data_IF_069189069070
#
_entry.id   IF_069189069070
#
_cell.length_a   1.000
_cell.length_b   1.000
_cell.length_c   1.000
_cell.angle_alpha   90.00
_cell.angle_beta   90.00
_cell.angle_gamma   90.00
#
_symmetry.space_group_name_H-M   'P 1'
#
loop_
_entity.id
_entity.type
_entity.pdbx_description
1 polymer ?
#
# COMPACT_ATOMS: atom_id res chain seq x y z
N UNK A 1 -43.62 -21.76 -26.41
CA UNK A 1 -42.86 -22.34 -25.34
C UNK A 1 -41.25 -22.66 -25.31
N UNK A 2 -41.43 -23.05 -26.10
CA UNK A 2 -39.61 -23.68 -26.41
C UNK A 2 -38.62 -22.03 -26.50
N UNK A 3 -39.08 -21.59 -26.93
CA UNK A 3 -38.05 -20.24 -27.72
C UNK A 3 -37.57 -19.33 -26.23
N UNK A 4 -38.99 -19.29 -25.09
CA UNK A 4 -38.34 -18.33 -23.86
C UNK A 4 -37.45 -19.52 -23.33
N UNK A 5 -37.24 -20.22 -23.28
CA UNK A 5 -36.51 -21.53 -22.56
C UNK A 5 -34.67 -20.92 -23.08
N UNK A 6 -34.66 -21.04 -24.29
CA UNK A 6 -33.33 -20.82 -25.02
C UNK A 6 -32.50 -19.22 -24.42
N UNK A 7 -33.72 -18.34 -24.68
CA UNK A 7 -33.26 -16.82 -23.94
C UNK A 7 -32.76 -16.75 -22.42
N UNK A 8 -33.18 -17.70 -21.75
CA UNK A 8 -32.98 -17.97 -20.12
C UNK A 8 -31.52 -18.54 -19.66
N UNK A 9 -31.62 -19.74 -21.09
CA UNK A 9 -30.40 -20.60 -20.76
C UNK A 9 -28.92 -20.27 -21.39
N UNK A 10 -29.28 -18.94 -22.47
CA UNK A 10 -28.24 -17.84 -22.81
C UNK A 10 -27.78 -17.18 -21.73
N UNK A 11 -28.45 -16.53 -21.07
CA UNK A 11 -28.21 -15.69 -19.84
C UNK A 11 -27.39 -16.04 -18.81
N UNK A 12 -28.13 -17.35 -18.23
CA UNK A 12 -27.29 -17.99 -17.44
C UNK A 12 -25.39 -18.17 -17.51
N UNK A 13 -25.44 -18.75 -18.24
CA UNK A 13 -23.53 -18.84 -18.77
C UNK A 13 -22.52 -18.08 -19.06
N UNK A 14 -23.14 -16.80 -19.25
CA UNK A 14 -22.41 -15.25 -18.85
C UNK A 14 -21.80 -15.24 -17.16
N UNK A 15 -22.15 -15.87 -16.60
CA UNK A 15 -21.52 -15.31 -15.05
C UNK A 15 -20.79 -16.43 -14.69
N UNK A 16 -20.27 -16.92 -15.26
CA UNK A 16 -18.70 -17.37 -14.89
C UNK A 16 -17.63 -16.30 -14.63
N UNK A 17 -17.93 -15.84 -13.60
CA UNK A 17 -16.84 -15.09 -13.24
C UNK A 17 -15.83 -15.68 -12.59
N UNK A 18 -14.65 -15.94 -13.09
CA UNK A 18 -13.64 -16.35 -12.52
C UNK A 18 -12.86 -15.52 -11.93
N UNK A 19 -13.06 -15.47 -10.23
CA UNK A 19 -12.56 -14.88 -9.89
C UNK A 19 -10.78 -15.02 -9.11
N UNK A 20 -10.04 -15.11 -10.29
CA UNK A 20 -8.58 -14.67 -10.06
C UNK A 20 -8.30 -13.70 -9.31
N UNK A 21 -8.77 -13.85 -8.05
CA UNK A 21 -7.78 -12.87 -6.91
C UNK A 21 -6.77 -12.79 -7.10
N UNK A 22 -5.91 -12.30 -7.75
CA UNK A 22 -4.81 -11.51 -7.62
C UNK A 22 -4.57 -10.83 -6.63
N UNK A 23 -4.20 -11.37 -5.28
CA UNK A 23 -3.35 -10.77 -4.39
C UNK A 23 -2.81 -9.34 -4.82
N UNK A 24 -3.50 -8.14 -4.67
CA UNK A 24 -3.28 -6.61 -4.79
C UNK A 24 -2.26 -6.47 -4.27
N UNK A 25 -0.92 -5.86 -4.79
CA UNK A 25 0.36 -5.30 -3.30
C UNK A 25 -0.43 -4.18 -2.33
N UNK A 26 -1.36 -3.43 -2.83
CA UNK A 26 -2.19 -2.83 -2.36
C UNK A 26 -2.35 -3.61 -0.94
N UNK A 27 -2.85 -4.95 -1.26
CA UNK A 27 -3.40 -5.44 0.30
C UNK A 27 -2.07 -5.72 1.53
N UNK A 28 -1.03 -5.80 1.24
CA UNK A 28 -0.06 -6.01 1.71
C UNK A 28 0.41 -4.27 2.86
N UNK A 29 0.22 -3.55 1.28
CA UNK A 29 0.60 -2.20 2.16
C UNK A 29 -0.70 -1.40 3.48
N UNK A 30 -1.65 -2.32 3.43
CA UNK A 30 -3.07 -1.83 4.31
C UNK A 30 -3.00 -2.58 5.18
N UNK A 31 -2.38 -4.05 5.54
CA UNK A 31 -2.22 -4.63 7.16
C UNK A 31 -1.53 -4.05 7.51
N UNK A 32 -1.84 -4.41 9.33
CA UNK A 32 -1.51 -3.58 10.84
C UNK A 32 -1.34 -2.22 10.48
N UNK A 33 -2.47 -1.16 9.55
CA UNK A 33 -2.22 0.10 9.64
C UNK A 33 -3.41 0.25 10.96
N UNK A 34 -2.98 1.14 11.50
CA UNK A 34 -3.78 1.25 13.08
C UNK A 34 -3.15 0.82 14.12
N UNK A 35 -2.47 -0.38 13.93
CA UNK A 35 -1.85 -1.56 14.69
C UNK A 35 -0.36 -0.54 15.38
N UNK A 36 -0.49 -1.45 16.79
CA UNK A 36 0.65 -0.40 16.69
C UNK A 36 1.92 -1.62 16.80
N UNK A 37 3.32 -1.03 15.83
CA UNK A 37 4.52 -1.63 16.35
C UNK A 37 5.19 -2.36 17.68
N UNK A 38 5.34 -3.47 17.36
CA UNK A 38 6.02 -4.39 19.01
C UNK A 38 7.41 -3.39 19.09
N UNK A 39 7.45 -3.45 20.53
CA UNK A 39 7.95 -2.48 21.00
C UNK A 39 9.58 -2.99 21.48
N UNK A 40 10.67 -3.06 20.54
CA UNK A 40 11.08 -4.20 20.61
C UNK A 40 12.47 -3.50 21.20
N UNK A 41 13.44 -3.80 21.77
CA UNK A 41 14.47 -3.45 22.43
C UNK A 41 15.79 -3.24 21.28
N UNK A 42 16.01 -2.60 21.07
CA UNK A 42 17.24 -1.86 20.06
C UNK A 42 18.82 -2.03 20.83
N UNK A 43 19.53 -2.47 19.97
CA UNK A 43 20.64 -2.47 20.18
C UNK A 43 21.45 -1.07 18.98
N UNK A 44 21.68 0.42 19.57
CA UNK A 44 22.04 1.18 18.77
C UNK A 44 23.61 1.47 19.30
N UNK A 45 23.82 1.03 20.14
CA UNK A 45 25.75 1.06 20.65
C UNK A 45 25.69 -0.57 21.37
N UNK A 46 27.34 -0.33 21.28
CA UNK A 46 27.19 -1.91 22.43
C UNK A 46 27.07 -1.39 23.95
N UNK A 47 26.52 -0.38 24.38
CA UNK A 47 26.59 -0.27 25.78
C UNK A 47 25.45 -0.15 26.28
N UNK A 48 24.29 0.06 25.45
CA UNK A 48 23.37 0.33 25.91
C UNK A 48 21.57 -0.20 25.47
N UNK A 49 20.47 -1.33 25.60
CA UNK A 49 19.80 -1.47 24.79
C UNK A 49 18.49 -0.50 24.81
N UNK A 50 18.07 0.15 23.54
CA UNK A 50 17.11 1.36 23.43
C UNK A 50 15.49 0.94 23.44
N UNK A 51 14.73 0.96 24.22
CA UNK A 51 13.33 0.61 24.04
C UNK A 51 12.56 1.40 22.66
N UNK A 52 12.17 0.97 21.68
CA UNK A 52 11.83 1.47 20.29
C UNK A 52 10.49 2.60 20.39
N UNK A 53 10.11 2.60 21.74
CA UNK A 53 9.06 3.08 22.61
C UNK A 53 9.86 4.85 22.58
N UNK A 54 11.25 4.77 22.96
CA UNK A 54 11.59 5.84 23.55
C UNK A 54 11.83 6.65 22.34
N UNK A 55 12.13 6.19 21.13
CA UNK A 55 12.38 7.03 19.99
C UNK A 55 11.12 7.30 18.92
N UNK A 56 9.91 6.27 18.99
CA UNK A 56 9.05 7.31 18.38
C UNK A 56 8.14 8.47 19.53
N UNK A 57 8.64 7.97 20.35
CA UNK A 57 7.41 9.51 21.62
C UNK A 57 8.57 10.42 22.00
N UNK A 58 10.21 10.34 20.82
CA UNK A 58 10.62 12.06 20.53
C UNK A 58 10.67 12.26 19.14
N UNK A 59 10.08 11.40 18.30
CA UNK A 59 10.00 11.82 16.82
C UNK A 59 9.34 10.31 15.97
N UNK A 60 8.21 10.61 15.16
CA UNK A 60 8.04 9.53 14.39
C UNK A 60 9.29 9.07 13.67
N UNK A 61 8.77 8.23 13.08
CA UNK A 61 9.74 6.93 12.59
C UNK A 61 9.35 6.52 11.62
N UNK A 62 10.23 6.74 10.11
CA UNK A 62 10.02 5.95 9.02
C UNK A 62 11.10 4.81 9.59
N UNK A 63 10.37 3.75 10.12
CA UNK A 63 11.11 2.52 9.71
C UNK A 63 11.62 1.38 8.43
N UNK A 64 13.10 0.74 8.64
CA UNK A 64 13.71 0.49 7.24
C UNK A 64 14.02 -0.94 7.56
N UNK A 65 13.72 -1.85 7.07
CA UNK A 65 14.08 -3.19 7.32
C UNK A 65 15.35 -3.50 5.94
N UNK A 66 16.17 -4.02 6.44
CA UNK A 66 17.64 -4.18 5.75
C UNK A 66 18.19 -5.92 5.98
N UNK A 67 19.20 -6.31 5.43
CA UNK A 67 20.48 -7.21 5.92
C UNK A 67 21.55 -6.41 5.66
N UNK A 68 22.80 -6.44 6.00
CA UNK A 68 24.01 -5.83 5.34
C UNK A 68 24.52 -6.41 4.30
N UNK A 69 24.46 -7.83 4.31
CA UNK A 69 24.90 -8.75 3.34
C UNK A 69 23.90 -8.75 2.46
N UNK A 70 22.76 -8.35 1.81
CA UNK A 70 22.01 -7.73 0.69
C UNK A 70 22.54 -7.79 -0.53
N UNK A 71 22.93 -8.12 -1.29
CA UNK A 71 23.34 -8.02 -2.89
C UNK A 71 22.19 -7.78 -3.61
N UNK A 72 21.24 -7.52 -3.37
CA UNK A 72 20.02 -7.53 -3.77
C UNK A 72 19.70 -5.60 -4.05
N UNK A 73 18.42 -5.75 -3.47
CA UNK A 73 17.53 -4.78 -3.06
C UNK A 73 17.67 -3.70 -2.19
N UNK A 74 18.32 -3.65 -0.97
CA UNK A 74 18.45 -3.13 0.59
C UNK A 74 19.06 -1.74 0.27
N UNK A 75 20.99 -1.95 -0.52
CA UNK A 75 21.50 -1.09 -0.63
C UNK A 75 20.88 0.02 -1.85
N UNK A 76 20.45 -0.57 -3.05
CA UNK A 76 19.80 0.74 -4.29
C UNK A 76 18.30 1.85 -3.10
N UNK A 77 17.83 0.53 -2.24
CA UNK A 77 16.87 1.34 -1.56
C UNK A 77 16.95 2.17 -0.66
N UNK A 78 18.05 1.88 0.08
CA UNK A 78 18.71 2.76 1.27
C UNK A 78 19.11 3.98 0.66
N UNK A 79 19.96 3.79 -0.71
CA UNK A 79 20.20 5.14 -1.46
C UNK A 79 19.29 6.21 -1.76
N UNK A 80 18.35 5.40 -2.70
CA UNK A 80 17.21 6.15 -3.12
C UNK A 80 16.71 6.73 -2.09
N UNK A 81 16.02 6.34 -0.81
CA UNK A 81 15.67 6.88 0.31
C UNK A 81 16.35 7.93 0.66
N UNK A 82 17.90 7.99 0.78
CA UNK A 82 18.27 8.99 1.48
C UNK A 82 18.35 10.33 0.23
N UNK A 83 18.75 9.71 -1.00
CA UNK A 83 18.49 10.59 -1.92
C UNK A 83 16.96 11.73 -1.91
N UNK A 84 15.86 10.74 -2.01
CA UNK A 84 14.66 11.24 -1.97
C UNK A 84 14.28 12.36 -0.74
N UNK A 85 15.13 11.45 0.89
CA UNK A 85 14.74 12.87 1.77
C UNK A 85 15.49 13.89 1.68
N UNK A 86 16.32 13.88 1.44
CA UNK A 86 17.44 15.32 1.12
C UNK A 86 17.14 16.43 0.82
N UNK A 87 16.14 16.44 -0.19
CA UNK A 87 15.23 17.47 -0.72
C UNK A 87 13.29 17.42 0.17
N UNK A 88 13.43 16.86 1.02
CA UNK A 88 12.30 17.04 1.79
C UNK A 88 11.93 18.58 2.70
N UNK A 89 10.92 19.03 2.24
CA UNK A 89 10.76 20.00 3.33
C UNK A 89 10.49 19.99 4.70
N UNK A 90 10.21 18.81 5.45
CA UNK A 90 9.78 18.65 6.85
C UNK A 90 10.87 17.26 6.70
N UNK A 91 11.97 17.47 6.70
CA UNK A 91 13.09 16.37 7.19
C UNK A 91 13.70 16.30 8.45
N UNK A 92 13.48 17.48 9.26
CA UNK A 92 13.11 17.42 10.81
C UNK A 92 12.24 16.97 12.00
N UNK A 93 11.03 16.58 10.99
CA UNK A 93 9.72 16.12 11.99
C UNK A 93 9.79 14.75 12.21
N UNK A 94 10.34 13.70 11.59
CA UNK A 94 10.55 12.58 11.69
C UNK A 94 12.58 11.96 11.61
N UNK A 95 12.44 11.13 12.15
CA UNK A 95 13.75 10.31 12.05
C UNK A 95 13.33 8.52 11.56
N UNK A 96 14.90 8.33 10.50
CA UNK A 96 14.77 6.87 9.66
C UNK A 96 15.77 6.39 10.63
N UNK A 97 14.69 4.74 11.11
CA UNK A 97 15.20 4.20 11.65
C UNK A 97 15.77 3.12 11.10
N UNK A 98 16.44 2.70 10.40
CA UNK A 98 17.12 1.40 9.80
C UNK A 98 17.51 0.20 10.81
N UNK A 99 16.63 -0.64 10.22
CA UNK A 99 17.02 -1.64 11.62
C UNK A 99 17.52 -3.13 10.57
N UNK A 100 18.30 -3.92 10.95
CA UNK A 100 18.64 -5.38 10.59
C UNK A 100 17.64 -6.51 10.66
N UNK A 101 17.12 -6.92 9.86
CA UNK A 101 16.03 -8.06 9.82
C UNK A 101 17.22 -9.90 9.84
N UNK A 102 18.35 -9.54 9.91
CA UNK A 102 19.05 -10.57 9.31
C UNK A 102 19.57 -10.80 11.08
N UNK A 103 19.41 -12.14 11.71
CA UNK A 103 20.07 -11.93 13.19
C UNK A 103 21.44 -12.20 13.61
N UNK A 104 21.76 -12.60 12.29
CA UNK A 104 23.76 -12.65 11.74
C UNK A 104 24.19 -11.50 12.17
N UNK A 105 23.80 -10.28 12.00
CA UNK A 105 24.08 -9.04 11.55
C UNK A 105 24.21 -7.95 13.39
N UNK A 106 25.35 -7.51 13.60
CA UNK A 106 25.83 -7.30 14.18
C UNK A 106 25.68 -5.39 14.30
N UNK A 107 25.60 -4.71 15.71
CA UNK A 107 25.79 -3.40 15.53
C UNK A 107 26.95 -2.80 14.71
N UNK A 108 27.92 -3.09 14.88
CA UNK A 108 29.34 -3.10 14.04
C UNK A 108 29.10 -3.05 12.28
N UNK A 109 27.75 -4.08 11.62
CA UNK A 109 27.83 -4.35 10.46
C UNK A 109 26.63 -3.24 10.43
N UNK A 110 26.03 -2.56 11.00
CA UNK A 110 25.07 -1.61 10.92
C UNK A 110 25.73 -0.28 10.81
N UNK A 111 26.84 -0.03 11.43
CA UNK A 111 27.68 1.34 11.61
C UNK A 111 28.65 1.29 10.84
N UNK A 112 29.30 -0.06 10.00
CA UNK A 112 29.76 0.17 8.47
C UNK A 112 28.98 0.14 7.34
N UNK A 113 27.56 -0.12 7.42
CA UNK A 113 26.62 0.07 6.54
C UNK A 113 26.23 1.67 6.61
N UNK A 114 25.91 2.51 7.82
CA UNK A 114 26.31 3.84 7.72
C UNK A 114 27.12 4.64 7.43
N UNK A 115 28.67 4.23 7.87
CA UNK A 115 29.72 4.82 7.14
C UNK A 115 29.54 4.31 5.34
N UNK A 116 29.32 3.62 4.81
CA UNK A 116 29.50 3.15 3.40
C UNK A 116 28.45 4.24 2.16
N UNK A 117 27.23 4.71 3.50
CA UNK A 117 26.11 5.81 3.02
C UNK A 117 26.67 7.34 3.43
N UNK A 118 27.47 7.21 4.00
CA UNK A 118 27.47 8.71 4.72
C UNK A 118 26.67 8.92 5.21
N UNK A 119 26.00 8.61 6.44
CA UNK A 119 24.76 8.88 7.19
C UNK A 119 25.04 8.43 8.66
N UNK A 120 26.71 8.16 9.31
CA UNK A 120 27.20 8.23 10.73
C UNK A 120 27.03 9.05 11.50
N UNK A 121 26.94 10.20 10.76
CA UNK A 121 26.75 12.06 11.50
C UNK A 121 25.74 12.23 11.63
N UNK A 122 24.64 11.62 10.73
CA UNK A 122 23.53 12.16 10.35
C UNK A 122 22.50 12.20 11.35
N UNK A 123 22.05 13.15 12.54
CA UNK A 123 21.20 12.64 13.74
C UNK A 123 19.39 12.40 13.42
N UNK A 124 19.42 12.36 11.81
CA UNK A 124 17.84 11.67 11.57
C UNK A 124 17.69 10.43 11.07
N UNK A 125 19.06 9.94 11.46
CA UNK A 125 19.49 8.43 10.46
C UNK A 125 19.93 7.61 11.77
N UNK A 126 19.34 6.98 12.44
CA UNK A 126 19.10 5.64 13.42
C UNK A 126 19.72 4.08 13.19
N UNK A 127 20.56 3.51 13.27
CA UNK A 127 21.02 2.47 12.74
C UNK A 127 20.67 1.48 14.15
N UNK A 128 20.08 0.38 14.00
CA UNK A 128 19.83 -0.83 15.22
C UNK A 128 19.83 -2.00 14.19
N UNK A 129 20.32 -3.25 15.07
CA UNK A 129 19.94 -4.54 15.68
C UNK A 129 18.83 -5.09 17.01
N UNK A 130 18.38 -5.78 16.51
CA UNK A 130 17.38 -6.51 17.91
C UNK A 130 17.76 -7.74 17.97
N UNK A 131 17.21 -8.30 19.15
CA UNK A 131 17.54 -9.76 19.24
C UNK A 131 15.84 -10.26 19.30
N UNK A 132 14.88 -9.37 19.82
CA UNK A 132 13.43 -9.54 19.23
C UNK A 132 12.90 -9.47 17.67
N UNK A 133 13.74 -9.85 16.55
CA UNK A 133 13.46 -9.29 15.15
C UNK A 133 12.28 -9.73 14.83
N UNK A 134 11.82 -10.98 15.22
CA UNK A 134 11.12 -11.91 14.83
C UNK A 134 9.78 -11.47 14.94
N UNK A 135 9.46 -11.05 16.46
CA UNK A 135 8.41 -10.23 16.65
C UNK A 135 7.90 -9.14 16.06
N UNK A 136 8.89 -8.23 16.11
CA UNK A 136 9.02 -6.94 15.40
C UNK A 136 8.55 -7.23 13.70
N UNK A 137 8.73 -8.04 13.31
CA UNK A 137 8.61 -8.52 11.81
C UNK A 137 7.02 -9.14 11.62
N UNK A 138 6.70 -9.56 12.77
CA UNK A 138 5.58 -10.25 12.69
C UNK A 138 4.45 -8.99 13.18
N UNK A 139 4.75 -8.22 13.63
CA UNK A 139 3.65 -6.80 13.92
C UNK A 139 3.95 -5.86 12.71
N UNK A 140 4.41 -5.70 11.59
CA UNK A 140 4.41 -4.69 10.79
C UNK A 140 4.36 -6.62 9.15
N UNK A 141 4.15 -7.36 9.19
CA UNK A 141 3.39 -8.30 8.15
C UNK A 141 5.06 -8.32 7.27
N UNK A 142 6.11 -8.44 8.20
CA UNK A 142 7.10 -8.34 7.19
C UNK A 142 7.64 -9.87 7.01
N UNK A 143 7.61 -11.06 6.14
CA UNK A 143 7.98 -12.06 6.62
C UNK A 143 9.59 -12.76 5.01
N UNK A 144 10.52 -12.05 5.76
CA UNK A 144 11.44 -12.48 4.67
C UNK A 144 11.86 -14.10 4.86
N UNK A 145 12.27 -14.86 3.58
CA UNK A 145 12.26 -15.96 2.66
C UNK A 145 13.87 -16.48 2.95
N UNK A 146 14.09 -17.10 3.53
CA UNK A 146 15.79 -17.83 3.06
C UNK A 146 16.12 -18.53 2.16
N UNK A 147 16.91 -18.11 1.22
CA UNK A 147 16.73 -19.42 0.34
C UNK A 147 18.54 -19.31 0.58
N UNK A 148 18.56 -20.80 0.51
CA UNK A 148 20.10 -21.05 1.19
C UNK A 148 20.69 -21.65 -0.34
N UNK A 149 20.40 -21.59 -1.49
CA UNK A 149 20.73 -21.57 -2.52
C UNK A 149 21.72 -20.56 -3.42
N UNK A 150 20.91 -19.27 -3.02
CA UNK A 150 21.91 -18.39 -3.11
C UNK A 150 22.26 -17.11 -2.18
N UNK A 151 22.29 -17.84 -0.58
CA UNK A 151 22.14 -17.76 0.42
C UNK A 151 21.59 -15.90 0.78
N UNK A 152 20.97 -16.01 0.32
CA UNK A 152 20.24 -14.46 0.66
C UNK A 152 18.55 -14.29 1.21
N UNK A 153 18.05 -13.59 1.62
CA UNK A 153 17.16 -13.83 1.98
C UNK A 153 15.94 -13.08 0.74
N UNK A 154 15.01 -13.56 0.19
CA UNK A 154 13.76 -13.18 -0.43
C UNK A 154 12.83 -12.29 0.07
N UNK A 155 12.84 -11.19 -0.28
CA UNK A 155 12.05 -9.98 0.90
C UNK A 155 11.69 -8.70 -0.14
N UNK A 156 10.80 -8.23 -0.14
CA UNK A 156 10.16 -6.52 -0.56
C UNK A 156 11.14 -5.92 -0.25
N UNK A 157 11.63 -4.49 -0.77
CA UNK A 157 11.97 -3.78 0.23
C UNK A 157 10.18 -2.96 1.03
N UNK A 158 10.86 -2.66 2.19
CA UNK A 158 9.43 -2.49 2.80
C UNK A 158 9.98 -0.96 3.96
N UNK A 159 9.63 0.30 3.73
CA UNK A 159 9.36 1.43 4.55
C UNK A 159 7.67 1.44 5.43
N UNK A 160 8.22 1.53 6.35
CA UNK A 160 7.29 1.48 7.43
C UNK A 160 7.05 2.76 8.31
N UNK A 161 5.78 3.33 8.41
CA UNK A 161 5.58 4.99 9.12
C UNK A 161 5.01 4.56 10.38
N UNK A 162 6.05 5.44 11.52
CA UNK A 162 5.55 4.69 12.57
C UNK A 162 4.89 6.41 13.53
N UNK A 163 3.85 6.38 13.93
CA UNK A 163 3.48 7.62 14.68
C UNK A 163 4.25 8.13 16.09
N UNK A 164 4.22 9.28 16.74
CA UNK A 164 4.93 9.18 18.58
C UNK A 164 3.84 8.27 19.21
N UNK A 165 2.92 7.40 19.42
CA UNK A 165 2.40 6.63 19.46
C UNK A 165 2.08 5.39 19.48
N UNK A 166 3.37 5.01 18.26
CA UNK A 166 3.78 3.51 17.64
C UNK A 166 2.58 3.05 16.84
N UNK A 167 1.72 4.02 16.72
CA UNK A 167 0.74 3.60 15.67
C UNK A 167 1.10 2.88 13.95
N UNK A 168 1.04 1.80 13.15
CA UNK A 168 1.53 1.84 11.94
C UNK A 168 0.75 2.71 11.43
N UNK A 169 1.03 4.32 10.57
CA UNK A 169 0.09 5.29 10.08
C UNK A 169 0.33 4.59 8.43
N UNK A 170 1.23 3.96 7.85
CA UNK A 170 1.08 3.74 6.40
C UNK A 170 2.50 2.88 5.99
N UNK A 171 2.11 2.03 5.05
CA UNK A 171 3.30 1.02 4.07
C UNK A 171 4.04 1.43 2.93
N UNK A 172 4.88 1.38 3.07
CA UNK A 172 5.31 1.62 1.06
C UNK A 172 6.07 0.14 1.28
N UNK A 173 5.76 -0.63 0.10
CA UNK A 173 6.29 -1.85 -0.55
C UNK A 173 6.85 -1.55 -1.67
N UNK A 174 8.60 -1.61 -1.71
CA UNK A 174 9.15 -1.49 -3.20
C UNK A 174 9.61 -0.15 -3.25
N UNK A 175 10.38 0.45 -4.18
CA UNK A 175 11.24 1.58 -4.36
C UNK A 175 10.37 2.57 -4.24
N UNK A 176 10.01 3.47 -3.66
CA UNK A 176 8.70 4.21 -4.02
C UNK A 176 9.30 5.57 -3.28
N UNK A 177 9.36 6.75 -4.51
CA UNK A 177 9.39 8.13 -3.78
C UNK A 177 8.08 8.98 -4.31
N UNK A 178 8.73 10.83 -4.37
CA UNK A 178 7.96 11.51 -4.77
C UNK A 178 6.91 11.58 -3.78
N UNK A 179 5.39 11.53 -4.25
CA UNK A 179 4.50 11.72 -3.99
C UNK A 179 3.83 10.59 -2.57
N UNK A 180 4.15 9.06 -2.92
CA UNK A 180 4.24 8.39 -2.20
C UNK A 180 4.77 8.36 -0.78
N UNK A 181 6.10 8.81 -0.87
CA UNK A 181 6.67 9.25 0.79
C UNK A 181 6.15 10.21 1.33
N UNK A 182 5.44 11.40 0.35
CA UNK A 182 5.56 12.41 1.29
C UNK A 182 4.27 12.49 1.71
N UNK A 183 3.00 11.35 1.18
CA UNK A 183 1.99 10.80 2.26
C UNK A 183 2.03 10.12 3.26
N UNK A 184 3.28 9.07 3.24
CA UNK A 184 3.85 8.64 4.23
C UNK A 184 4.56 9.68 5.36
N UNK A 185 5.39 10.45 5.30
CA UNK A 185 5.81 11.56 6.03
C UNK A 185 4.76 12.04 6.48
N UNK A 186 4.03 12.61 5.75
CA UNK A 186 2.28 13.35 6.50
C UNK A 186 1.95 12.40 7.29
N UNK A 187 1.35 11.03 7.04
CA UNK A 187 0.70 10.31 8.00
C UNK A 187 1.43 10.36 8.97
N UNK A 188 2.94 10.28 9.23
CA UNK A 188 3.64 9.90 10.85
C UNK A 188 3.40 11.05 11.42
N UNK A 189 3.21 12.44 10.95
CA UNK A 189 2.71 13.58 11.37
C UNK A 189 1.46 13.89 11.58
N UNK A 190 0.62 12.81 11.57
CA UNK A 190 -0.73 12.55 12.36
C UNK A 190 -1.73 13.68 11.16
N UNK A 191 -1.05 13.63 9.60
CA UNK A 191 -1.95 14.14 8.40
C UNK A 191 -2.23 13.26 8.15
N UNK A 192 -3.86 13.30 7.79
CA UNK A 192 -4.30 11.96 7.12
C UNK A 192 -3.98 11.90 5.49
N UNK A 193 -3.69 10.71 5.49
CA UNK A 193 -2.73 10.11 4.05
C UNK A 193 -3.46 9.12 3.56
N UNK A 194 -4.01 8.94 2.15
CA UNK A 194 -5.12 7.76 2.55
C UNK A 194 -3.84 6.18 2.34
N UNK A 195 -4.49 5.36 2.77
CA UNK A 195 -3.36 4.05 3.10
C UNK A 195 -3.57 3.20 1.79
N UNK A 196 -4.32 2.97 0.76
CA UNK A 196 -4.32 2.60 -0.79
C UNK A 196 -3.91 3.62 -1.60
N UNK A 197 -3.00 2.77 -2.81
CA UNK A 197 -2.45 3.92 -3.84
C UNK A 197 -4.15 4.26 -4.57
N UNK A 198 -4.12 6.21 -4.88
CA UNK A 198 -4.88 6.73 -5.82
C UNK A 198 -4.97 5.74 -7.36
N UNK A 199 -6.46 5.70 -7.27
CA UNK A 199 -6.06 5.52 -9.21
C UNK A 199 -5.49 6.78 -9.88
N UNK A 200 -4.03 6.23 -10.63
CA UNK A 200 -3.51 6.90 -11.47
C UNK A 200 -4.42 8.18 -12.34
N UNK A 201 -4.25 8.98 -12.73
CA UNK A 201 -5.41 10.02 -13.73
C UNK A 201 -5.51 9.04 -14.74
N UNK A 202 -4.72 8.27 -15.74
CA UNK A 202 -4.56 7.86 -16.80
C UNK A 202 -5.74 6.37 -17.07
N UNK A 203 -6.33 5.83 -16.03
CA UNK A 203 -7.27 5.12 -15.55
C UNK A 203 -8.43 5.18 -16.45
N UNK A 204 -8.18 5.38 -17.50
CA UNK A 204 -9.58 5.66 -18.69
C UNK A 204 -11.50 5.00 -17.90
N UNK A 205 -11.11 4.30 -17.33
CA UNK A 205 -12.03 3.39 -17.21
C UNK A 205 -12.80 3.37 -15.09
N UNK A 206 -11.98 4.63 -14.76
CA UNK A 206 -12.02 4.73 -13.11
C UNK A 206 -13.42 5.31 -13.11
N UNK A 207 -14.02 4.63 -12.08
CA UNK A 207 -15.50 5.50 -11.93
C UNK A 207 -15.50 6.76 -10.85
N UNK A 208 -14.24 7.00 -10.23
CA UNK A 208 -13.88 8.14 -9.46
C UNK A 208 -12.77 8.54 -9.97
N UNK A 209 -12.11 9.45 -10.43
CA UNK A 209 -11.04 10.64 -10.21
C UNK A 209 -10.66 11.50 -9.29
N UNK A 210 -9.39 11.14 -8.29
CA UNK A 210 -9.52 12.38 -7.36
C UNK A 210 -8.85 13.18 -8.39
N UNK A 211 -9.15 14.54 -7.56
CA UNK A 211 -8.28 15.91 -8.16
C UNK A 211 -7.64 15.90 -6.99
N UNK A 212 -6.23 16.22 -6.70
CA UNK A 212 -5.34 16.38 -6.02
C UNK A 212 -5.74 17.71 -5.46
N UNK A 213 -5.74 18.56 -6.18
CA UNK A 213 -6.13 20.35 -5.93
C UNK A 213 -7.29 20.80 -5.28
N UNK A 214 -8.30 20.18 -5.25
CA UNK A 214 -9.62 20.72 -4.68
C UNK A 214 -9.76 20.05 -3.80
N UNK A 215 -9.07 18.52 -3.34
CA UNK A 215 -9.00 17.18 -2.33
C UNK A 215 -10.27 16.31 -2.80
N UNK A 216 -11.00 16.46 -3.82
CA UNK A 216 -12.72 15.88 -3.86
C UNK A 216 -12.72 14.71 -5.19
N UNK A 217 -13.32 13.70 -4.82
CA UNK A 217 -13.49 12.76 -5.84
C UNK A 217 -14.47 13.65 -6.91
N UNK A 218 -14.36 13.42 -8.48
CA UNK A 218 -14.82 13.67 -9.27
C UNK A 218 -15.53 12.57 -10.31
N UNK A 219 -16.94 12.57 -10.94
CA UNK A 219 -17.23 11.16 -11.51
C UNK A 219 -16.23 10.57 -13.06
N UNK A 220 -15.69 9.46 -13.01
CA UNK A 220 -14.82 9.12 -13.92
C UNK A 220 -16.02 8.45 -15.24
N UNK A 221 -15.24 7.98 -16.44
CA UNK A 221 -15.71 7.85 -17.41
C UNK A 221 -16.30 6.08 -17.11
N UNK A 222 -15.45 5.39 -16.00
CA UNK A 222 -15.74 4.02 -15.83
C UNK A 222 -17.16 3.63 -15.14
N UNK A 223 -17.76 4.73 -14.44
CA UNK A 223 -18.98 5.06 -13.63
C UNK A 223 -20.41 4.77 -15.12
N UNK A 224 -20.16 5.60 -16.05
CA UNK A 224 -21.37 5.55 -17.17
C UNK A 224 -20.96 4.21 -17.98
N UNK A 225 -19.88 3.58 -17.54
CA UNK A 225 -19.66 2.23 -18.91
C UNK A 225 -20.62 0.83 -17.60
N UNK A 226 -20.17 1.36 -16.59
CA UNK A 226 -21.33 0.12 -15.70
C UNK A 226 -22.48 0.96 -15.35
N UNK A 227 -23.06 1.67 -15.88
CA UNK A 227 -24.77 2.10 -15.61
C UNK A 227 -24.92 1.99 -16.94
N UNK A 228 -24.36 1.93 -18.28
CA UNK A 228 -24.89 1.50 -19.47
C UNK A 228 -25.92 0.58 -19.86
N UNK A 229 -24.92 -0.67 -18.93
CA UNK A 229 -26.47 -1.51 -18.97
C UNK A 229 -27.86 -1.86 -18.72
N UNK A 230 -27.68 -0.93 -17.17
CA UNK A 230 -29.08 -0.92 -16.80
C UNK A 230 -29.73 0.11 -17.63
N UNK A 231 -29.38 1.08 -18.13
CA UNK A 231 -29.92 1.94 -18.71
C UNK A 231 -30.26 1.92 -19.91
N UNK A 232 -29.90 0.90 -20.80
CA UNK A 232 -30.63 0.24 -21.85
C UNK A 232 -31.43 -0.60 -21.52
N UNK A 233 -31.27 -2.05 -20.36
CA UNK A 233 -32.25 -2.44 -20.01
C UNK A 233 -33.69 -1.70 -19.65
N UNK A 234 -33.73 -0.82 -18.91
CA UNK A 234 -34.65 0.28 -18.54
C UNK A 234 -35.46 1.05 -20.02
N UNK A 235 -34.63 1.16 -21.13
CA UNK A 235 -34.41 1.65 -22.42
C UNK A 235 -36.08 0.81 -23.11
N UNK A 236 -35.33 -0.13 -23.35
CA UNK A 236 -35.81 -1.72 -23.61
C UNK A 236 -37.18 -1.75 -22.95
N UNK A 237 -37.45 -1.81 -21.84
CA UNK A 237 -38.51 -2.34 -20.87
C UNK A 237 -39.42 -0.72 -21.32
N UNK A 238 -39.14 0.09 -21.54
CA UNK A 238 -39.91 1.04 -22.12
C UNK A 238 -40.52 0.66 -22.85
N UNK A 239 -39.67 0.90 -24.31
CA UNK A 239 -40.25 0.48 -25.64
C UNK A 239 -41.07 -1.13 -25.73
N UNK A 240 -40.55 -1.69 -25.39
CA UNK A 240 -41.32 -3.29 -25.17
C UNK A 240 -43.02 -2.31 -24.48
N UNK A 241 -43.10 -2.06 -23.65
CA UNK A 241 -44.28 -1.14 -22.66
C UNK A 241 -44.70 -0.60 -24.04
N UNK A 242 -44.73 0.58 -24.44
CA UNK A 242 -45.61 1.36 -25.40
C UNK A 242 -45.87 0.01 -26.55
N UNK A 243 -44.95 -0.26 -26.94
CA UNK A 243 -45.31 -1.29 -28.57
C UNK A 243 -46.28 -2.28 -27.70
N UNK A 244 -46.63 -2.72 -26.71
CA UNK A 244 -47.63 -3.83 -25.81
C UNK A 244 -48.92 -2.96 -26.21
N UNK A 245 -48.67 -2.04 -25.43
CA UNK A 245 -50.03 -0.68 -25.07
C UNK A 245 -50.43 -0.38 -26.54
N UNK A 246 -49.95 -0.26 -27.66
CA UNK A 246 -49.80 0.25 -28.57
C UNK A 246 -50.91 -0.88 -29.25
N UNK A 247 -50.61 -1.77 -29.43
CA UNK A 247 -51.15 -3.21 -30.01
C UNK A 247 -52.43 -3.46 -29.40
N UNK A 248 -52.78 -3.25 -27.72
CA UNK A 248 -53.64 -3.46 -27.17
C UNK A 248 -54.65 -2.36 -27.70
N UNK A 249 -54.26 -1.14 -28.15
CA UNK A 249 -55.63 -0.11 -28.07
C UNK A 249 -56.33 -0.40 -29.35
N UNK A 250 -55.42 -0.70 -30.45
CA UNK A 250 -55.34 -1.53 -31.95
C UNK A 250 -56.74 -2.46 -32.11
N UNK A 251 -56.46 -3.51 -30.72
CA UNK A 251 -57.26 -4.19 -30.83
C UNK A 251 -58.69 -4.54 -29.90
N UNK A 252 -59.02 -3.36 -29.26
CA UNK A 252 -60.37 -2.85 -28.89
C UNK A 252 -61.15 -1.67 -29.82
N UNK A 253 -60.27 -1.14 -30.62
CA UNK A 253 -61.22 -0.37 -31.59
C UNK A 253 -61.62 -1.21 -33.05
N UNK A 254 -61.00 -2.89 -32.86
CA UNK A 254 -61.50 -3.30 -33.86
C UNK A 254 -62.47 -4.64 -33.51
N UNK A 255 -62.98 -4.33 -32.12
CA UNK A 255 -64.09 -5.10 -31.60
C UNK A 255 -65.53 -4.54 -31.60
#
# INVERSE_FOLDING_TARGET
MFKNIVFIILTISFFKTSSAQTVSPSLKEESDIYEKIYDALLILDENQPTPLHELYNTKPLLVVLIFTRCTGVCNPFLLRLKESLQFKAKKDSFNVLVISFDPRDSIKDMNLLARRFALEDNNQWIFAVTDSISKLNQSISFYPIWDSIRNQYDHDALLVGVNNEGYITKKLIGMRGGHDLDLLIASVNNVFSPTYRLPNKKVLFSCFNYDPKTGKNKLGLGLLFIALPAILTVLILIVIGFSVRSKASELEESS
#
